data_IF_998027705384
#
_entry.id   IF_998027705384
#
_cell.length_a   1.000
_cell.length_b   1.000
_cell.length_c   1.000
_cell.angle_alpha   90.00
_cell.angle_beta   90.00
_cell.angle_gamma   90.00
#
_symmetry.space_group_name_H-M   'P 1'
#
loop_
_entity.id
_entity.type
_entity.pdbx_description
1 polymer ?
#
# COMPACT_ATOMS: atom_id res chain seq x y z
N UNK A 1 6.23 19.72 25.46
CA UNK A 1 5.72 18.42 25.15
C UNK A 1 4.76 17.56 24.97
N UNK A 2 5.01 16.65 23.78
CA UNK A 2 3.99 15.81 23.77
C UNK A 2 3.50 14.88 25.04
N UNK A 3 2.68 15.21 25.52
CA UNK A 3 2.26 13.25 26.46
C UNK A 3 2.12 12.60 26.05
N UNK A 4 2.67 11.42 27.00
CA UNK A 4 2.21 10.12 26.32
C UNK A 4 1.19 9.45 27.80
N UNK A 5 0.05 8.45 27.20
CA UNK A 5 -0.90 7.64 28.73
C UNK A 5 -0.50 6.57 28.16
N UNK A 6 0.20 5.79 29.46
CA UNK A 6 -0.21 3.94 29.84
C UNK A 6 -1.23 3.40 28.52
N UNK A 7 -0.96 2.91 27.57
CA UNK A 7 -1.97 2.26 26.31
C UNK A 7 -1.68 3.11 25.62
N UNK A 8 -0.58 4.20 25.45
CA UNK A 8 -0.53 4.84 24.14
C UNK A 8 0.38 3.62 22.83
N UNK A 9 -0.18 3.35 21.90
CA UNK A 9 0.81 3.04 20.62
C UNK A 9 1.78 4.06 20.40
N UNK A 10 3.01 3.96 20.37
CA UNK A 10 3.74 5.37 19.76
C UNK A 10 4.80 4.59 19.40
N UNK A 11 5.56 5.37 17.82
CA UNK A 11 6.67 4.77 17.01
C UNK A 11 7.72 5.52 17.79
N UNK A 12 8.32 4.89 18.09
CA UNK A 12 9.78 4.85 18.73
C UNK A 12 10.92 4.74 17.61
N UNK A 13 11.09 6.13 17.47
CA UNK A 13 12.83 6.51 16.25
C UNK A 13 13.30 5.66 16.23
N UNK A 14 13.62 4.78 15.06
CA UNK A 14 14.95 3.68 14.76
C UNK A 14 14.60 2.36 15.07
N UNK A 15 13.65 2.41 16.03
CA UNK A 15 13.60 1.17 16.68
C UNK A 15 11.59 0.30 16.85
N UNK A 16 11.17 1.07 16.13
CA UNK A 16 9.49 0.39 15.51
C UNK A 16 8.25 0.78 16.52
N UNK A 17 7.19 0.08 16.66
CA UNK A 17 6.20 0.51 17.66
C UNK A 17 6.38 -0.36 18.36
N UNK A 18 5.80 0.91 19.93
CA UNK A 18 5.93 0.60 21.07
C UNK A 18 4.32 0.89 21.75
N UNK A 19 4.26 0.11 22.73
CA UNK A 19 3.16 0.60 23.89
C UNK A 19 4.04 0.88 24.97
N UNK A 20 2.97 2.36 25.58
CA UNK A 20 3.62 2.61 26.94
C UNK A 20 2.94 2.31 27.96
N UNK A 21 3.89 1.56 28.34
CA UNK A 21 3.72 0.55 29.68
C UNK A 21 3.85 1.45 31.24
N UNK A 22 4.29 2.56 31.37
CA UNK A 22 4.64 3.02 32.59
C UNK A 22 4.45 4.46 32.13
N UNK A 23 3.97 5.90 32.98
CA UNK A 23 3.44 6.85 32.54
C UNK A 23 5.09 7.32 32.48
N UNK A 24 5.37 8.85 32.06
CA UNK A 24 6.77 9.39 32.40
C UNK A 24 7.45 9.80 34.02
N UNK A 25 8.43 9.12 33.91
CA UNK A 25 9.58 9.09 35.09
C UNK A 25 9.61 10.36 35.28
N UNK A 26 9.14 11.08 36.45
CA UNK A 26 9.40 12.59 36.95
C UNK A 26 9.95 12.38 37.95
N UNK A 27 10.48 11.09 38.71
CA UNK A 27 11.63 10.98 39.68
C UNK A 27 13.13 11.89 39.51
N UNK A 28 13.09 12.77 40.02
CA UNK A 28 14.56 13.52 39.86
C UNK A 28 15.92 12.66 39.86
N UNK A 29 15.49 12.23 41.14
CA UNK A 29 16.81 10.60 41.30
C UNK A 29 17.37 9.68 40.43
N UNK A 30 15.98 9.34 39.29
CA UNK A 30 15.90 8.32 38.74
C UNK A 30 16.68 8.56 37.65
N UNK A 31 17.92 7.39 37.00
CA UNK A 31 18.63 7.11 36.09
C UNK A 31 17.33 7.78 35.01
N UNK A 32 16.28 7.48 34.86
CA UNK A 32 15.61 6.99 33.75
C UNK A 32 14.31 8.15 34.08
N UNK A 33 14.69 9.74 34.50
CA UNK A 33 14.23 10.64 34.87
C UNK A 33 14.02 11.32 33.30
N UNK A 34 12.72 12.08 32.92
CA UNK A 34 12.06 12.17 31.82
C UNK A 34 11.63 11.03 30.53
N UNK A 35 11.87 9.82 30.95
CA UNK A 35 11.58 8.90 30.01
C UNK A 35 10.40 7.97 30.61
N UNK A 36 9.71 7.76 29.32
CA UNK A 36 8.59 6.80 29.40
C UNK A 36 9.36 5.19 28.99
N UNK A 37 8.39 4.25 30.04
CA UNK A 37 8.53 2.79 29.41
C UNK A 37 7.96 2.72 28.68
N UNK A 38 8.39 1.76 27.55
CA UNK A 38 7.73 1.40 26.37
C UNK A 38 7.95 -0.14 26.14
N UNK A 39 6.70 -0.99 25.67
CA UNK A 39 6.92 -2.01 25.78
C UNK A 39 7.04 -2.31 23.43
N UNK A 40 7.48 -3.20 22.93
CA UNK A 40 8.03 -2.80 21.54
C UNK A 40 6.94 -4.54 21.08
N UNK A 41 6.11 -3.64 19.90
CA UNK A 41 5.61 -5.04 19.28
C UNK A 41 6.02 -6.17 19.09
N UNK A 42 7.24 -6.24 18.66
CA UNK A 42 7.79 -7.04 17.46
C UNK A 42 8.39 -8.14 18.39
N UNK A 43 8.68 -7.70 19.87
CA UNK A 43 9.53 -9.03 20.36
C UNK A 43 9.01 -9.02 21.78
N UNK A 44 8.01 -8.15 22.57
CA UNK A 44 8.00 -7.89 24.10
C UNK A 44 8.35 -6.80 24.67
N UNK A 45 10.39 -6.73 23.91
CA UNK A 45 11.09 -6.04 24.86
C UNK A 45 10.86 -4.54 25.56
N UNK A 46 11.33 -4.38 27.19
CA UNK A 46 10.92 -2.86 27.44
C UNK A 46 12.12 -2.00 27.14
N UNK A 47 11.90 -1.05 27.04
CA UNK A 47 13.04 0.41 26.54
C UNK A 47 12.60 1.25 27.47
N UNK A 48 13.44 2.36 28.43
CA UNK A 48 12.88 3.50 28.65
C UNK A 48 13.36 4.83 27.66
N UNK A 49 12.46 5.31 26.79
CA UNK A 49 12.34 6.06 25.81
C UNK A 49 12.23 7.58 26.69
N UNK A 50 13.04 8.33 25.96
CA UNK A 50 12.69 9.85 26.22
C UNK A 50 11.39 10.31 24.75
N UNK A 51 10.84 11.25 25.42
CA UNK A 51 9.30 11.85 24.52
C UNK A 51 10.28 12.19 22.87
N UNK A 52 10.92 12.94 22.85
CA UNK A 52 11.86 13.51 21.70
C UNK A 52 11.67 12.11 20.67
N UNK A 53 12.10 10.95 21.29
CA UNK A 53 12.31 9.86 19.94
C UNK A 53 10.76 9.02 20.15
N UNK A 54 9.69 9.46 20.64
CA UNK A 54 8.27 8.95 20.71
C UNK A 54 7.70 10.17 19.60
N UNK A 55 6.70 9.27 18.97
CA UNK A 55 5.62 9.69 18.20
C UNK A 55 4.22 9.08 18.15
N UNK A 56 3.17 9.67 18.46
CA UNK A 56 2.05 9.45 18.73
C UNK A 56 1.65 8.68 17.13
N UNK A 57 1.60 7.32 17.39
CA UNK A 57 1.13 6.58 15.97
C UNK A 57 -0.20 6.76 15.56
N UNK A 58 -0.48 7.58 14.62
CA UNK A 58 -1.54 8.62 14.23
C UNK A 58 -3.01 7.54 14.13
N UNK A 59 -3.90 7.94 15.31
CA UNK A 59 -4.88 7.35 15.55
C UNK A 59 -5.65 6.54 14.73
N UNK A 60 -6.05 5.03 14.70
CA UNK A 60 -6.69 4.46 14.00
C UNK A 60 -7.28 5.24 12.73
N UNK A 61 -6.96 5.24 11.55
CA UNK A 61 -7.75 6.31 10.82
C UNK A 61 -8.69 5.41 10.30
N UNK A 62 -10.20 5.71 10.61
CA UNK A 62 -11.13 4.88 9.90
C UNK A 62 -11.84 4.71 8.36
N UNK A 63 -10.72 5.98 8.09
CA UNK A 63 -10.68 6.44 6.38
C UNK A 63 -9.73 5.19 6.24
N UNK A 64 -10.44 4.89 4.81
CA UNK A 64 -9.69 4.00 3.93
C UNK A 64 -9.19 4.14 2.98
N UNK A 65 -9.24 5.55 2.60
CA UNK A 65 -8.51 6.16 1.86
C UNK A 65 -7.70 7.55 2.37
N UNK A 66 -6.43 8.08 2.06
CA UNK A 66 -6.16 8.89 2.78
C UNK A 66 -4.92 9.67 1.97
N UNK A 67 -5.10 10.71 1.62
CA UNK A 67 -4.50 12.18 0.79
C UNK A 67 -3.45 12.72 1.36
N UNK A 68 -2.29 12.81 0.77
CA UNK A 68 -1.32 13.68 1.11
C UNK A 68 -1.04 14.39 -0.29
N UNK A 69 -0.87 15.91 0.44
CA UNK A 69 -0.29 16.93 -0.92
C UNK A 69 1.19 16.73 -1.61
N UNK A 70 1.96 16.24 -0.66
CA UNK A 70 3.51 16.40 -0.11
C UNK A 70 3.84 15.59 -0.50
N UNK A 71 5.13 15.03 -0.61
CA UNK A 71 6.23 14.02 -0.53
C UNK A 71 6.41 13.41 1.15
N UNK A 72 6.59 14.50 1.51
CA UNK A 72 6.87 14.64 3.42
C UNK A 72 6.03 14.28 3.96
N UNK A 73 4.82 14.69 3.38
CA UNK A 73 3.76 13.99 4.09
C UNK A 73 2.45 12.64 3.83
N UNK A 74 2.95 12.37 2.72
CA UNK A 74 2.94 11.12 2.17
C UNK A 74 4.03 10.11 2.93
N UNK A 75 5.07 10.42 3.08
CA UNK A 75 6.28 9.72 3.91
C UNK A 75 5.61 9.26 5.67
N UNK A 76 5.14 10.48 6.01
CA UNK A 76 4.43 10.90 7.15
C UNK A 76 3.72 9.90 7.16
N UNK A 77 3.08 9.82 6.42
CA UNK A 77 1.50 9.05 6.42
C UNK A 77 1.22 8.28 6.60
N UNK A 78 2.19 7.58 5.66
CA UNK A 78 2.74 6.07 5.47
C UNK A 78 3.39 5.25 6.33
N UNK A 79 4.26 6.08 6.86
CA UNK A 79 5.01 5.30 8.48
C UNK A 79 4.07 5.26 9.61
N UNK A 80 2.62 6.64 9.77
CA UNK A 80 1.80 6.40 10.71
C UNK A 80 0.57 5.71 10.47
N UNK A 81 0.46 5.18 9.11
CA UNK A 81 -0.52 3.89 9.09
C UNK A 81 0.04 2.55 9.26
N UNK A 82 1.32 2.55 8.44
CA UNK A 82 2.21 0.91 8.50
C UNK A 82 2.42 0.25 9.82
N UNK A 83 2.62 -0.95 9.91
CA UNK A 83 2.52 -1.58 11.10
C UNK A 83 3.31 -2.87 10.86
N UNK A 84 4.10 -3.11 11.75
CA UNK A 84 5.23 -4.18 11.54
C UNK A 84 4.97 -5.69 11.30
N UNK A 85 3.51 -5.97 11.18
CA UNK A 85 3.14 -7.27 10.50
C UNK A 85 2.55 -6.81 9.04
N UNK A 86 2.64 -5.63 8.93
CA UNK A 86 2.20 -5.36 7.34
C UNK A 86 2.59 -6.04 6.41
N UNK A 87 1.91 -6.39 5.11
CA UNK A 87 2.46 -6.68 3.74
C UNK A 87 1.84 -4.92 3.02
N UNK A 88 2.50 -4.47 2.28
CA UNK A 88 2.76 -3.06 1.64
C UNK A 88 2.93 -3.03 0.06
N UNK A 89 2.12 -2.27 -0.58
CA UNK A 89 2.46 -2.51 -2.01
C UNK A 89 2.72 -0.87 -2.15
N UNK A 90 4.24 -0.39 -2.96
CA UNK A 90 4.10 0.85 -3.07
C UNK A 90 3.76 0.83 -4.42
N UNK A 91 3.28 2.00 -4.87
CA UNK A 91 2.65 2.04 -6.60
C UNK A 91 3.66 3.44 -6.95
N UNK A 92 4.52 3.56 -8.09
CA UNK A 92 5.08 4.73 -8.57
C UNK A 92 6.59 4.79 -7.40
N UNK A 93 7.17 3.34 -7.08
CA UNK A 93 7.98 3.71 -6.03
C UNK A 93 9.67 4.79 -6.71
N UNK A 94 9.22 4.83 -8.34
CA UNK A 94 10.42 5.29 -8.68
C UNK A 94 12.30 4.95 -8.24
N UNK A 95 13.05 5.26 -7.67
CA UNK A 95 14.25 5.22 -7.18
C UNK A 95 14.10 3.94 -5.94
N UNK A 96 12.80 3.83 -5.58
CA UNK A 96 12.87 2.98 -4.72
C UNK A 96 13.33 4.08 -2.91
N UNK A 97 12.90 5.25 -2.42
CA UNK A 97 13.56 6.19 -1.46
C UNK A 97 12.02 5.01 -0.56
N UNK A 98 11.29 5.40 -0.98
CA UNK A 98 10.26 5.36 0.16
C UNK A 98 9.75 3.88 0.48
N UNK A 99 9.95 3.15 -0.19
CA UNK A 99 10.23 1.53 -0.32
C UNK A 99 10.97 1.53 0.69
N UNK A 100 12.57 1.70 0.70
CA UNK A 100 13.42 1.55 1.75
C UNK A 100 13.14 2.09 3.00
N UNK A 101 12.43 3.35 3.02
CA UNK A 101 12.24 3.91 4.28
C UNK A 101 11.09 3.03 5.03
N UNK A 102 10.10 2.96 4.60
CA UNK A 102 9.14 1.53 5.07
C UNK A 102 9.51 0.03 5.15
N UNK A 103 10.67 0.36 4.43
CA UNK A 103 10.69 -1.46 4.52
C UNK A 103 11.29 -1.95 5.87
N UNK A 104 11.81 -0.79 7.24
CA UNK A 104 11.86 -0.92 8.25
C UNK A 104 10.77 -1.05 9.22
N UNK A 105 9.40 -0.52 8.44
CA UNK A 105 8.00 -0.80 9.55
C UNK A 105 7.10 -1.82 8.98
N UNK A 106 7.32 -2.60 8.34
CA UNK A 106 6.98 -3.46 7.81
C UNK A 106 6.92 -5.31 7.69
N UNK A 107 6.29 -6.13 7.79
CA UNK A 107 7.07 -7.34 7.15
C UNK A 107 7.12 -7.32 6.17
N UNK A 108 6.97 -7.27 5.21
CA UNK A 108 6.65 -7.13 3.52
C UNK A 108 6.43 -6.12 3.05
N UNK A 109 7.21 -5.69 2.07
CA UNK A 109 7.34 -4.57 0.74
C UNK A 109 7.52 -4.69 -0.28
N UNK A 110 6.71 -4.29 -1.47
CA UNK A 110 7.12 -4.65 -2.89
C UNK A 110 6.96 -3.02 -3.70
N UNK A 111 7.89 -2.17 -4.04
CA UNK A 111 7.83 -1.29 -5.00
C UNK A 111 7.98 -1.52 -6.22
N UNK A 112 6.53 -1.18 -6.78
CA UNK A 112 6.73 -1.31 -8.47
C UNK A 112 6.61 -0.07 -9.16
N UNK A 113 6.97 0.06 -10.57
CA UNK A 113 7.03 1.74 -11.05
C UNK A 113 6.72 0.83 -13.06
N UNK A 114 5.89 1.19 -13.37
CA UNK A 114 5.95 1.25 -14.96
C UNK A 114 7.45 1.25 -16.23
N UNK A 115 8.03 2.02 -15.18
CA UNK A 115 9.31 2.41 -16.03
C UNK A 115 10.17 1.65 -15.42
N UNK A 116 11.03 0.50 -16.30
CA UNK A 116 12.09 -0.87 -16.69
C UNK A 116 13.20 0.15 -15.64
N UNK A 117 13.56 1.09 -16.37
CA UNK A 117 14.79 2.06 -16.06
C UNK A 117 14.77 2.34 -14.74
N UNK A 118 13.56 3.03 -13.67
CA UNK A 118 13.73 3.51 -12.51
C UNK A 118 13.69 2.30 -11.75
N UNK A 119 13.25 1.03 -12.23
CA UNK A 119 13.11 -0.34 -11.08
C UNK A 119 14.70 -0.98 -10.92
N UNK A 120 15.03 -0.62 -12.23
CA UNK A 120 16.73 -0.84 -12.34
C UNK A 120 17.67 -0.60 -11.64
N UNK A 121 17.24 1.29 -11.47
CA UNK A 121 18.05 1.85 -10.46
C UNK A 121 17.61 1.94 -8.82
N UNK A 122 16.32 1.48 -9.08
CA UNK A 122 15.82 0.98 -7.60
C UNK A 122 16.04 -0.11 -6.98
N UNK A 123 16.63 -1.22 -7.49
CA UNK A 123 17.21 -2.70 -7.59
C UNK A 123 19.06 -2.41 -7.08
N UNK A 124 19.45 -1.19 -7.70
CA UNK A 124 21.17 -1.37 -8.19
C UNK A 124 21.49 -0.51 -6.38
N UNK A 125 20.21 0.33 -6.35
CA UNK A 125 20.20 1.58 -5.24
C UNK A 125 20.18 0.63 -3.92
N UNK A 126 18.85 -0.18 -4.27
CA UNK A 126 18.58 -1.15 -2.74
C UNK A 126 18.16 -2.50 -2.47
N UNK A 127 19.66 -3.20 -3.11
CA UNK A 127 19.42 -4.31 -3.57
C UNK A 127 19.25 -5.61 -2.61
N UNK A 128 18.82 -5.88 -1.40
CA UNK A 128 18.00 -6.03 -0.48
C UNK A 128 16.52 -6.11 -0.67
N UNK A 129 16.07 -5.31 -1.43
CA UNK A 129 14.30 -4.78 -1.12
C UNK A 129 13.76 -5.32 -2.87
N UNK A 130 12.89 -5.95 -2.79
CA UNK A 130 11.79 -6.07 -4.13
C UNK A 130 11.31 -4.94 -5.26
N UNK A 131 11.49 -5.31 -6.16
CA UNK A 131 11.49 -4.10 -6.99
C UNK A 131 10.53 -4.87 -8.06
N UNK A 132 9.78 -4.49 -8.88
CA UNK A 132 8.85 -4.99 -10.14
C UNK A 132 8.63 -3.70 -10.71
N UNK A 133 8.63 -4.20 -12.37
CA UNK A 133 8.43 -3.40 -13.22
C UNK A 133 6.74 -3.53 -13.88
N UNK A 134 5.45 -2.96 -12.92
CA UNK A 134 4.43 -3.25 -13.53
C UNK A 134 3.67 -2.24 -13.66
N UNK A 135 2.27 -2.42 -14.31
CA UNK A 135 1.57 -1.17 -14.31
C UNK A 135 0.24 -1.20 -13.31
N UNK A 136 0.22 -0.08 -12.54
CA UNK A 136 -0.26 0.64 -11.71
C UNK A 136 -2.04 -0.17 -11.61
N UNK A 137 -2.34 -0.19 -13.33
CA UNK A 137 -3.65 -0.36 -13.64
C UNK A 137 -3.78 -1.89 -13.87
N UNK A 138 -2.70 -2.70 -13.70
CA UNK A 138 -2.72 -4.42 -14.09
C UNK A 138 -2.80 -5.05 -12.81
N UNK A 139 -4.10 -4.83 -11.72
CA UNK A 139 -4.57 -5.18 -10.38
C UNK A 139 -4.14 -6.31 -10.29
N UNK A 140 -4.43 -7.44 -11.24
CA UNK A 140 -4.35 -8.80 -11.13
C UNK A 140 -2.72 -8.78 -10.97
N UNK A 141 -1.51 -8.88 -11.76
CA UNK A 141 -0.27 -8.85 -11.44
C UNK A 141 0.13 -7.84 -10.19
N UNK A 142 -0.28 -6.80 -9.46
CA UNK A 142 -0.09 -6.25 -8.27
C UNK A 142 -0.32 -7.27 -7.14
N UNK A 143 -1.40 -7.99 -7.43
CA UNK A 143 -2.16 -8.51 -6.18
C UNK A 143 -0.94 -10.13 -6.46
N UNK A 144 -0.83 -10.77 -7.30
CA UNK A 144 -0.05 -12.10 -7.33
C UNK A 144 1.49 -11.46 -6.76
N UNK A 145 1.93 -10.32 -6.89
CA UNK A 145 3.14 -9.73 -6.11
C UNK A 145 2.99 -9.74 -4.58
N UNK A 146 2.10 -9.90 -3.93
CA UNK A 146 1.30 -10.00 -2.37
C UNK A 146 1.58 -11.62 -1.77
N UNK A 147 1.09 -11.69 -0.41
CA UNK A 147 1.46 -12.82 0.27
C UNK A 147 -0.07 -12.87 -0.08
N UNK A 148 -0.74 -14.35 0.71
CA UNK A 148 -1.63 -14.95 0.02
C UNK A 148 -2.58 -14.11 1.10
N UNK A 149 -2.43 -13.54 2.02
CA UNK A 149 -3.38 -12.53 2.79
C UNK A 149 -3.55 -11.13 2.55
N UNK A 150 -2.56 -10.86 0.66
CA UNK A 150 -3.02 -9.68 0.15
C UNK A 150 -2.09 -8.30 1.47
N UNK A 151 -2.42 -7.58 0.31
CA UNK A 151 -1.72 -6.16 1.45
C UNK A 151 -2.63 -5.35 2.69
N UNK A 152 -2.22 -5.25 3.54
CA UNK A 152 -3.09 -3.93 4.37
C UNK A 152 -2.67 -2.62 4.07
N UNK A 153 -1.49 -2.33 3.19
CA UNK A 153 -1.83 -0.90 2.90
C UNK A 153 -1.04 -1.10 1.64
N UNK A 154 -1.65 -0.12 0.67
CA UNK A 154 -1.74 -0.03 -0.97
C UNK A 154 -0.95 1.56 -0.62
N UNK A 155 0.23 2.10 -1.21
CA UNK A 155 0.83 3.88 -1.00
C UNK A 155 0.62 3.50 -2.87
N UNK A 156 0.22 5.00 -3.12
CA UNK A 156 0.27 5.38 -4.35
C UNK A 156 0.79 7.02 -4.35
N UNK A 157 1.90 6.45 -5.57
CA UNK A 157 3.01 8.01 -5.78
C UNK A 157 3.28 7.68 -7.21
N UNK A 158 1.84 8.04 -8.06
CA UNK A 158 1.88 8.68 -9.41
C UNK A 158 1.87 9.81 -9.56
N UNK A 159 2.35 10.76 -8.81
CA UNK A 159 1.24 11.95 -8.73
C UNK A 159 2.62 13.16 -9.47
N UNK A 160 3.50 12.98 -9.97
CA UNK A 160 4.50 13.71 -10.27
C UNK A 160 3.87 14.55 -11.92
N UNK A 161 3.23 13.99 -12.43
CA UNK A 161 2.82 13.67 -13.79
C UNK A 161 1.43 12.98 -14.06
N UNK A 162 1.31 12.38 -13.33
CA UNK A 162 -0.40 12.15 -13.73
C UNK A 162 -1.48 13.40 -13.53
N UNK A 163 -2.13 12.97 -14.53
CA UNK A 163 -3.76 14.16 -14.73
C UNK A 163 -4.58 13.31 -13.30
N UNK A 164 -5.35 14.14 -13.13
CA UNK A 164 -6.40 14.09 -11.88
C UNK A 164 -7.57 12.33 -12.32
N UNK A 165 -7.95 12.93 -13.70
CA UNK A 165 -8.28 11.35 -13.99
C UNK A 165 -8.02 10.36 -13.83
N UNK A 166 -6.87 10.38 -14.09
CA UNK A 166 -5.60 8.70 -14.28
C UNK A 166 -5.98 8.66 -12.03
N UNK A 167 -5.71 9.66 -11.61
CA UNK A 167 -5.42 9.41 -10.08
C UNK A 167 -6.67 8.77 -9.72
N UNK A 168 -7.64 9.62 -9.83
CA UNK A 168 -9.22 9.10 -9.29
C UNK A 168 -9.82 7.90 -9.96
N UNK A 169 -8.75 7.38 -11.46
CA UNK A 169 -9.67 6.26 -12.16
C UNK A 169 -8.47 5.04 -10.91
N UNK A 170 -7.65 5.45 -10.94
CA UNK A 170 -6.37 4.56 -10.00
C UNK A 170 -6.98 4.03 -8.86
N UNK A 171 -7.42 4.84 -7.93
CA UNK A 171 -7.91 5.24 -6.62
C UNK A 171 -9.30 4.48 -6.77
N UNK A 172 -10.13 4.80 -7.47
CA UNK A 172 -11.34 3.98 -7.33
C UNK A 172 -11.19 2.70 -7.90
N UNK A 173 -10.05 1.93 -8.73
CA UNK A 173 -9.85 1.05 -9.11
C UNK A 173 -9.50 0.04 -7.78
N UNK A 174 -8.39 0.73 -6.70
CA UNK A 174 -8.03 0.17 -6.00
C UNK A 174 -9.27 -0.10 -4.71
N UNK A 175 -9.76 0.87 -4.43
CA UNK A 175 -10.68 1.15 -3.85
C UNK A 175 -12.08 -0.39 -3.81
N UNK A 176 -12.23 -0.21 -5.33
CA UNK A 176 -13.08 -1.86 -5.89
C UNK A 176 -12.12 -3.37 -5.31
N UNK A 177 -10.79 -2.88 -5.52
CA UNK A 177 -10.33 -4.52 -5.92
C UNK A 177 -9.72 -5.00 -4.37
N UNK A 178 -9.20 -4.01 -3.57
CA UNK A 178 -8.19 -4.86 -3.00
C UNK A 178 -9.29 -4.86 -1.40
N UNK A 179 -9.21 -5.81 -0.31
CA UNK A 179 -10.20 -5.77 0.66
C UNK A 179 -10.47 -4.74 1.52
N UNK A 180 -11.57 -4.64 2.05
CA UNK A 180 -12.35 -3.50 2.68
C UNK A 180 -11.23 -2.90 4.01
N UNK A 181 -10.69 -3.38 4.65
CA UNK A 181 -9.66 -3.31 5.66
C UNK A 181 -7.80 -2.91 4.99
N UNK A 182 -7.85 -2.44 3.75
CA UNK A 182 -6.50 -2.47 3.20
C UNK A 182 -6.93 -0.36 3.14
N UNK A 183 -5.49 -0.41 3.66
CA UNK A 183 -5.57 1.13 3.83
C UNK A 183 -4.77 1.70 2.34
N UNK A 184 -5.28 2.88 1.83
CA UNK A 184 -4.72 3.32 0.36
C UNK A 184 -4.20 4.93 0.59
N UNK A 185 -2.93 4.78 0.60
CA UNK A 185 -2.31 6.54 1.26
C UNK A 185 -1.74 7.06 -0.62
N UNK A 186 -2.74 8.13 -0.64
CA UNK A 186 -2.40 8.38 -2.07
C UNK A 186 -1.54 9.82 -2.12
N UNK A 187 -0.86 10.23 -2.48
CA UNK A 187 -0.04 11.33 -3.22
C UNK A 187 -0.93 11.96 -4.12
N UNK A 188 -1.40 13.38 -3.71
CA UNK A 188 -1.57 13.96 -5.17
C UNK A 188 -1.93 15.30 -4.61
N UNK A 189 -1.96 16.49 -5.30
CA UNK A 189 -1.63 17.83 -4.92
C UNK A 189 -3.45 18.62 -5.48
N UNK A 190 -3.64 17.68 -6.56
CA UNK A 190 -5.13 18.46 -7.45
C UNK A 190 -6.09 17.25 -6.23
N UNK A 191 -6.27 16.06 -6.05
CA UNK A 191 -6.77 15.35 -5.78
C UNK A 191 -7.29 15.73 -4.18
N UNK A 192 -6.38 15.61 -3.57
CA UNK A 192 -6.69 15.97 -2.49
C UNK A 192 -7.03 17.82 -2.06
N UNK A 193 -6.69 18.78 -2.63
CA UNK A 193 -7.28 19.90 -3.05
C UNK A 193 -8.96 19.73 -3.15
N UNK A 194 -9.03 19.05 -4.15
CA UNK A 194 -10.51 19.05 -4.71
C UNK A 194 -11.62 18.59 -3.40
N UNK A 195 -10.66 17.69 -2.86
CA UNK A 195 -11.51 16.78 -1.67
C UNK A 195 -11.63 17.65 -0.57
N UNK A 196 -10.34 18.56 -0.60
CA UNK A 196 -10.86 19.67 0.66
C UNK A 196 -11.95 20.87 0.53
N UNK A 197 -12.22 20.99 -1.21
CA UNK A 197 -13.39 21.99 -1.17
C UNK A 197 -14.82 20.96 -1.62
N UNK A 198 -14.69 19.82 -1.55
CA UNK A 198 -15.71 18.70 -1.71
C UNK A 198 -16.54 18.69 -0.03
N UNK A 199 -17.89 19.10 -0.42
CA UNK A 199 -18.68 18.44 1.23
C UNK A 199 -19.49 17.50 0.47
N UNK A 200 -19.38 16.19 1.09
CA UNK A 200 -20.66 14.95 0.89
C UNK A 200 -21.54 15.78 1.00
N UNK A 201 -22.64 15.89 -0.25
CA UNK A 201 -24.30 15.68 -0.15
C UNK A 201 -24.34 14.81 1.16
N UNK A 202 -24.77 14.86 1.74
CA UNK A 202 -25.89 14.35 2.97
C UNK A 202 -26.85 14.24 3.61
N UNK A 203 -28.27 13.33 2.83
CA UNK A 203 -29.67 13.65 3.21
C UNK A 203 -30.63 13.61 4.50
N UNK A 204 -29.64 13.68 5.36
CA UNK A 204 -30.04 13.03 6.65
C UNK A 204 -30.31 14.72 7.34
N UNK A 205 -31.39 14.93 7.85
CA UNK A 205 -32.09 16.29 8.45
C UNK A 205 -30.80 17.16 9.28
N UNK A 206 -30.39 16.75 10.17
CA UNK A 206 -29.06 17.68 10.43
C UNK A 206 -28.28 18.17 9.19
N UNK A 207 -28.29 17.97 8.40
CA UNK A 207 -27.63 18.34 6.40
C UNK A 207 -27.32 20.12 6.66
N UNK A 208 -26.31 20.72 7.42
CA UNK A 208 -26.64 22.30 7.26
C UNK A 208 -26.56 23.06 5.72
N UNK A 209 -26.38 22.22 4.56
CA UNK A 209 -27.45 22.37 3.33
C UNK A 209 -28.87 21.85 3.33
N UNK A 210 -29.36 21.93 4.33
CA UNK A 210 -31.04 22.18 4.62
C UNK A 210 -31.29 23.94 4.94
N UNK A 211 -30.37 24.49 4.42
CA UNK A 211 -30.79 26.43 4.45
C UNK A 211 -31.79 26.09 3.39
N UNK A 212 -33.18 26.40 4.36
CA UNK A 212 -33.68 27.28 3.65
C UNK A 212 -34.38 26.37 2.55
N UNK A 213 -34.95 25.75 2.17
CA UNK A 213 -36.49 25.52 1.41
C UNK A 213 -37.43 26.10 3.07
N UNK A 214 -37.38 27.54 2.61
CA UNK A 214 -38.67 28.26 3.45
C UNK A 214 -39.08 28.39 2.48
N UNK A 215 -40.24 27.27 2.63
CA UNK A 215 -41.78 27.80 2.55
C UNK A 215 -41.53 29.22 2.63
N UNK A 216 -41.49 29.93 1.88
CA UNK A 216 -41.93 31.64 1.81
C UNK A 216 -42.79 31.45 3.05
N UNK A 217 -42.60 31.95 4.36
CA UNK A 217 -43.98 32.26 5.49
C UNK A 217 -44.31 33.81 4.67
N UNK A 218 -45.19 33.89 3.50
CA UNK A 218 -45.36 34.79 3.95
C UNK A 218 -46.60 35.20 4.88
N UNK A 219 -45.05 35.92 5.26
CA UNK A 219 -45.98 36.69 6.78
C UNK A 219 -47.67 37.09 6.32
N UNK A 220 -48.25 37.09 6.74
CA UNK A 220 -49.29 37.33 6.79
C UNK A 220 -50.03 38.40 6.06
N UNK A 221 -50.29 38.64 5.22
CA UNK A 221 -51.16 40.00 4.34
C UNK A 221 -52.38 40.09 5.59
N UNK A 222 -52.00 41.76 6.03
CA UNK A 222 -53.22 42.24 7.15
C UNK A 222 -54.14 42.38 6.11
N UNK A 223 -55.65 41.98 6.28
CA UNK A 223 -56.38 41.58 5.50
C UNK A 223 -56.60 42.98 4.43
N UNK A 224 -56.72 43.23 3.39
CA UNK A 224 -57.64 44.24 2.36
C UNK A 224 -58.64 43.17 1.59
N UNK A 225 -59.82 43.55 2.03
CA UNK A 225 -60.85 42.84 1.33
C UNK A 225 -60.95 43.67 -0.24
N UNK A 226 -61.19 43.46 -1.13
CA UNK A 226 -61.77 44.08 -2.24
C UNK A 226 -60.88 44.76 -3.31
N UNK A 227 -60.87 44.03 -4.44
CA UNK A 227 -61.53 45.60 -5.63
C UNK A 227 -60.78 44.31 -6.71
N UNK A 228 -62.07 44.32 -7.50
CA UNK A 228 -61.16 43.74 -9.21
C UNK A 228 -60.53 44.29 -9.99
N UNK A 229 -59.70 43.50 -10.91
CA UNK A 229 -59.73 43.67 -12.43
C UNK A 229 -58.15 43.47 -13.02
N UNK A 230 -58.63 42.60 -14.34
CA UNK A 230 -57.67 43.05 -15.46
C UNK A 230 -56.48 43.05 -15.56
N UNK A 231 -56.39 41.63 -16.48
CA UNK A 231 -54.54 41.28 -17.36
C UNK A 231 -54.60 42.59 -18.01
N UNK A 232 -53.43 43.13 -18.01
CA UNK A 232 -53.44 42.51 -19.94
C UNK A 232 -52.02 41.34 -20.57
N UNK A 233 -52.21 41.73 -21.65
CA UNK A 233 -50.99 39.93 -22.29
C UNK A 233 -49.48 41.33 -22.95
N UNK A 234 -48.94 40.68 -23.59
CA UNK A 234 -47.17 40.43 -24.41
C UNK A 234 -46.25 41.44 -23.74
N UNK A 235 -44.91 40.75 -23.94
CA UNK A 235 -44.57 40.52 -25.66
C UNK A 235 -43.14 39.88 -25.07
N UNK A 236 -42.55 39.43 -26.48
CA UNK A 236 -41.03 38.48 -26.60
C UNK A 236 -40.09 38.88 -27.13
N UNK A 237 -39.23 39.49 -26.55
CA UNK A 237 -37.89 40.19 -26.61
C UNK A 237 -36.79 39.41 -27.54
N UNK A 238 -36.52 39.20 -28.62
CA UNK A 238 -35.16 38.89 -29.35
C UNK A 238 -33.61 39.62 -28.28
N UNK A 239 -32.16 38.58 -27.86
CA UNK A 239 -31.88 37.93 -28.85
C UNK A 239 -30.61 38.72 -29.25
N UNK A 240 -29.39 38.31 -28.64
CA UNK A 240 -27.97 38.79 -29.68
C UNK A 240 -26.85 38.08 -29.25
N UNK A 241 -26.27 37.20 -30.26
CA UNK A 241 -25.02 36.41 -29.91
C UNK A 241 -23.97 37.49 -29.70
N UNK A 242 -22.85 36.97 -29.38
CA UNK A 242 -21.56 38.04 -29.83
C UNK A 242 -20.30 36.75 -29.01
N UNK A 243 -19.24 36.57 -30.02
CA UNK A 243 -18.06 35.81 -30.07
C UNK A 243 -17.69 36.47 -29.34
N UNK A 244 -16.37 36.16 -28.74
CA UNK A 244 -14.97 36.50 -27.83
C UNK A 244 -14.17 35.54 -27.62
N UNK A 245 -13.40 35.21 -28.20
CA UNK A 245 -12.43 34.18 -28.15
C UNK A 245 -11.40 35.11 -28.05
N UNK A 246 -10.83 35.07 -26.94
CA UNK A 246 -9.99 35.17 -25.79
C UNK A 246 -8.34 34.57 -25.61
N UNK A 247 -7.56 35.22 -26.23
CA UNK A 247 -6.26 34.43 -26.74
C UNK A 247 -5.56 34.61 -25.08
N UNK A 248 -5.16 33.68 -24.49
CA UNK A 248 -4.24 33.57 -23.27
C UNK A 248 -2.91 33.03 -23.33
N UNK A 249 -1.37 34.27 -23.51
CA UNK A 249 -0.54 34.36 -23.12
C UNK A 249 -0.04 34.03 -22.11
N UNK A 250 0.22 33.05 -21.46
CA UNK A 250 0.93 32.80 -20.52
C UNK A 250 2.48 32.74 -20.71
N UNK A 251 3.26 33.32 -19.65
CA UNK A 251 4.95 33.38 -19.97
C UNK A 251 5.56 32.15 -19.17
N UNK A 252 6.42 32.19 -19.90
CA UNK A 252 7.39 30.83 -19.37
C UNK A 252 8.61 31.43 -18.34
N UNK A 253 7.90 31.20 -17.20
CA UNK A 253 9.02 31.02 -15.91
C UNK A 253 9.88 29.84 -15.71
N UNK A 254 10.82 29.78 -16.40
CA UNK A 254 11.93 28.62 -15.93
C UNK A 254 12.77 29.18 -14.37
N UNK A 255 12.14 28.41 -13.82
CA UNK A 255 12.46 28.13 -11.92
C UNK A 255 12.97 27.27 -11.39
N UNK A 256 14.42 27.14 -11.66
CA UNK A 256 15.26 26.39 -11.43
C UNK A 256 14.89 25.71 -9.77
N UNK A 257 14.07 25.16 -9.28
CA UNK A 257 14.05 24.40 -8.01
C UNK A 257 15.55 23.95 -7.21
N UNK A 258 16.30 24.85 -6.70
CA UNK A 258 17.39 24.09 -5.67
C UNK A 258 16.74 23.20 -4.62
N UNK A 259 17.72 21.77 -4.84
CA UNK A 259 17.61 20.49 -4.34
C UNK A 259 18.04 20.81 -2.92
N UNK A 260 16.96 21.22 -1.57
CA UNK A 260 17.36 20.61 -0.59
C UNK A 260 18.03 19.48 -0.27
N UNK A 261 19.43 18.76 -0.22
CA UNK A 261 19.87 18.11 0.40
C UNK A 261 19.70 17.36 1.93
N UNK A 262 18.41 16.91 2.18
CA UNK A 262 18.18 16.66 3.29
C UNK A 262 19.61 15.37 4.25
N UNK A 263 20.49 16.22 4.57
CA UNK A 263 21.91 15.03 4.85
C UNK A 263 21.04 14.59 6.13
N UNK A 264 20.73 13.28 6.33
CA UNK A 264 20.90 12.60 7.65
C UNK A 264 21.79 11.91 8.12
N UNK A 265 22.41 12.70 9.09
CA UNK A 265 23.84 12.19 9.57
C UNK A 265 22.84 11.68 10.90
N UNK A 266 22.75 9.78 10.91
CA UNK A 266 22.39 8.89 11.35
C UNK A 266 23.24 8.90 12.63
N UNK A 267 23.00 7.87 13.61
CA UNK A 267 24.36 7.90 14.57
C UNK A 267 25.31 6.51 13.81
N UNK A 268 26.65 7.01 14.10
CA UNK A 268 27.95 6.10 13.21
C UNK A 268 27.37 4.89 14.50
N UNK A 269 26.78 3.35 14.09
CA UNK A 269 26.75 2.00 14.93
C UNK A 269 28.17 1.77 14.96
N UNK A 270 29.00 1.83 16.42
CA UNK A 270 30.18 1.13 16.59
C UNK A 270 29.56 -0.33 16.43
N UNK A 271 30.18 -1.25 15.90
CA UNK A 271 29.88 -2.58 15.43
C UNK A 271 29.95 -3.43 16.56
N UNK A 272 28.99 -4.65 16.83
CA UNK A 272 29.23 -5.91 17.04
C UNK A 272 28.92 -6.85 16.00
N UNK A 273 28.88 -7.54 15.41
CA UNK A 273 28.06 -7.99 14.05
C UNK A 273 27.09 -8.79 13.78
N UNK A 274 26.42 -8.33 12.88
CA UNK A 274 25.09 -9.41 12.93
C UNK A 274 25.12 -10.41 11.95
N UNK A 275 26.99 -10.55 11.30
CA UNK A 275 27.27 -11.54 10.08
C UNK A 275 27.23 -13.00 10.76
N UNK A 276 27.38 -13.82 11.95
CA UNK A 276 27.03 -14.46 12.21
C UNK A 276 26.15 -15.18 12.29
N UNK A 277 24.97 -14.78 12.36
CA UNK A 277 23.22 -14.95 11.80
C UNK A 277 23.00 -15.56 10.64
N UNK A 278 23.93 -14.61 9.58
CA UNK A 278 23.33 -14.63 8.36
C UNK A 278 24.52 -15.72 7.73
N UNK A 279 25.33 -16.07 8.08
CA UNK A 279 26.53 -17.36 7.56
C UNK A 279 25.61 -18.47 8.27
N UNK A 280 25.08 -18.72 8.54
CA UNK A 280 24.67 -19.85 9.28
C UNK A 280 23.16 -19.84 8.03
N UNK A 281 22.70 -18.78 7.65
CA UNK A 281 21.28 -19.41 7.05
C UNK A 281 21.62 -19.34 5.43
N UNK A 282 22.98 -18.76 5.28
CA UNK A 282 23.43 -19.19 3.93
C UNK A 282 24.16 -20.48 3.47
N UNK A 283 25.19 -20.92 4.60
CA UNK A 283 25.68 -22.31 4.74
C UNK A 283 24.29 -23.41 4.51
N UNK A 284 23.06 -23.23 5.26
CA UNK A 284 22.24 -24.33 5.73
C UNK A 284 21.52 -24.74 3.54
N UNK A 285 21.35 -23.41 2.94
CA UNK A 285 20.77 -22.93 2.13
C UNK A 285 21.56 -23.54 0.85
N UNK A 286 23.10 -23.29 0.92
CA UNK A 286 24.07 -23.99 -0.16
C UNK A 286 24.09 -25.51 0.36
N UNK A 287 24.08 -26.10 1.59
CA UNK A 287 23.88 -27.43 1.83
C UNK A 287 22.59 -28.41 1.40
N UNK A 288 21.44 -27.60 1.05
CA UNK A 288 20.24 -28.20 0.36
C UNK A 288 20.64 -28.23 -1.39
N UNK A 289 21.25 -27.12 -1.67
CA UNK A 289 21.24 -27.27 -3.11
C UNK A 289 22.34 -28.17 -3.82
N UNK A 290 23.12 -28.11 -3.10
CA UNK A 290 24.36 -29.10 -3.30
C UNK A 290 24.02 -30.66 -2.99
N UNK A 291 22.80 -31.49 -2.13
CA UNK A 291 22.16 -32.21 -2.30
C UNK A 291 21.23 -32.82 -3.13
N UNK A 292 20.50 -31.34 -3.20
CA UNK A 292 19.40 -31.99 -4.92
C UNK A 292 20.58 -31.77 -5.98
N UNK A 293 21.83 -31.58 -6.51
CA UNK A 293 22.34 -31.80 -7.56
C UNK A 293 22.66 -32.67 -7.82
N UNK A 294 23.53 -33.68 -6.46
CA UNK A 294 23.72 -34.74 -6.24
C UNK A 294 22.84 -35.91 -6.68
N UNK A 295 21.58 -35.94 -6.64
CA UNK A 295 20.55 -36.71 -6.78
C UNK A 295 19.90 -36.92 -8.43
N UNK A 296 20.11 -35.71 -8.96
CA UNK A 296 20.25 -35.95 -10.62
C UNK A 296 21.30 -36.62 -11.22
N UNK A 297 22.82 -36.79 -10.47
CA UNK A 297 23.79 -37.82 -11.01
C UNK A 297 23.92 -38.57 -11.45
N UNK A 298 23.06 -39.71 -10.47
CA UNK A 298 22.97 -41.16 -10.88
C UNK A 298 21.97 -41.75 -11.42
N UNK A 299 21.14 -41.47 -12.07
CA UNK A 299 20.44 -41.83 -13.53
C UNK A 299 21.05 -42.26 -14.76
N UNK A 300 21.90 -43.58 -14.49
CA UNK A 300 22.43 -43.49 -16.25
C UNK A 300 22.90 -45.06 -16.45
N UNK A 301 22.29 -46.08 -16.76
CA UNK A 301 22.28 -46.88 -17.43
C UNK A 301 21.33 -48.28 -17.60
N UNK A 302 21.09 -48.39 -18.91
CA UNK A 302 19.96 -49.18 -19.39
C UNK A 302 20.16 -49.38 -21.10
N UNK A 303 20.30 -50.61 -21.53
CA UNK A 303 20.61 -50.27 -22.88
C UNK A 303 19.97 -51.58 -23.09
N UNK A 304 19.60 -51.66 -24.86
CA UNK A 304 18.77 -51.96 -25.72
C UNK A 304 18.90 -51.62 -27.05
N UNK A 305 19.51 -52.70 -28.12
CA UNK A 305 19.41 -52.45 -29.23
C UNK A 305 18.43 -53.41 -30.01
N UNK A 306 18.21 -52.87 -31.25
CA UNK A 306 17.21 -53.38 -32.63
C UNK A 306 17.11 -52.70 -34.13
N UNK A 307 18.22 -52.90 -34.92
CA UNK A 307 18.43 -53.10 -36.14
C UNK A 307 16.68 -52.65 -36.56
N UNK A 308 17.06 -52.49 -37.87
CA UNK A 308 15.71 -52.12 -39.05
C UNK A 308 16.18 -51.03 -40.36
N UNK A 309 15.95 -51.40 -41.59
CA UNK A 309 16.83 -50.72 -42.70
C UNK A 309 15.24 -50.07 -43.42
N UNK A 310 15.56 -49.08 -44.32
CA UNK A 310 14.99 -48.92 -45.47
C UNK A 310 13.52 -47.73 -45.39
N UNK A 311 14.09 -46.97 -46.60
CA UNK A 311 14.38 -46.74 -47.60
C UNK A 311 13.78 -45.24 -47.92
N UNK A 312 14.48 -44.97 -49.37
CA UNK A 312 14.38 -43.58 -50.11
C UNK A 312 12.83 -43.72 -49.83
N UNK A 313 12.65 -41.85 -50.19
CA UNK A 313 10.97 -41.12 -50.88
C UNK A 313 11.38 -40.06 -50.76
N UNK A 314 11.05 -39.38 -51.79
CA UNK A 314 10.67 -38.16 -51.76
C UNK A 314 9.18 -37.66 -52.25
N UNK A 315 8.84 -36.43 -52.03
CA UNK A 315 7.35 -35.95 -52.36
C UNK A 315 6.31 -35.11 -51.88
N UNK A 316 6.27 -33.87 -51.83
CA UNK A 316 5.42 -33.11 -51.88
C UNK A 316 3.19 -33.34 -51.15
N UNK A 317 3.40 -31.71 -50.85
CA UNK A 317 2.44 -31.27 -50.72
C UNK A 317 0.97 -31.87 -50.57
N UNK A 318 0.42 -31.54 -49.57
CA UNK A 318 -1.41 -32.06 -49.65
C UNK A 318 -2.20 -31.43 -48.38
N UNK A 319 -3.09 -30.84 -48.84
CA UNK A 319 -4.53 -29.87 -48.11
C UNK A 319 -4.99 -30.91 -47.37
N UNK A 320 -5.68 -30.51 -45.73
CA UNK A 320 -7.06 -30.84 -45.85
C UNK A 320 -7.66 -31.89 -44.57
N UNK A 321 -8.01 -31.76 -43.90
CA UNK A 321 -9.41 -32.96 -43.68
C UNK A 321 -9.75 -32.55 -42.22
N UNK A 322 -11.03 -32.70 -41.76
CA UNK A 322 -12.06 -32.45 -40.73
C UNK A 322 -12.14 -33.19 -39.74
N UNK A 323 -12.27 -33.31 -38.47
CA UNK A 323 -13.11 -34.63 -37.88
C UNK A 323 -12.18 -34.93 -36.71
N UNK A 324 -13.04 -35.08 -35.07
CA UNK A 324 -14.27 -35.04 -35.18
C UNK A 324 -14.01 -36.43 -34.34
N UNK A 325 -14.45 -36.19 -32.88
CA UNK A 325 -14.36 -37.79 -32.16
C UNK A 325 -14.19 -37.33 -30.57
N UNK A 326 -14.90 -36.56 -29.60
CA UNK A 326 -15.65 -37.58 -28.74
C UNK A 326 -14.79 -38.67 -28.15
N UNK A 327 -14.28 -38.65 -26.54
CA UNK A 327 -13.85 -39.85 -25.96
C UNK A 327 -13.56 -39.61 -24.21
N UNK A 328 -14.44 -40.17 -23.78
CA UNK A 328 -14.68 -40.34 -22.91
C UNK A 328 -13.61 -41.37 -22.47
N UNK A 329 -12.72 -41.71 -21.03
CA UNK A 329 -12.40 -42.03 -20.33
C UNK A 329 -12.08 -41.54 -18.61
N UNK A 330 -12.18 -41.60 -17.38
CA UNK A 330 -11.58 -42.83 -16.52
C UNK A 330 -9.87 -42.57 -17.06
N UNK A 331 -9.71 -42.08 -15.20
CA UNK A 331 -8.96 -42.22 -14.03
C UNK A 331 -8.33 -42.16 -13.59
N UNK A 332 -7.89 -41.53 -12.77
CA UNK A 332 -6.60 -42.07 -11.54
C UNK A 332 -6.53 -41.25 -10.34
N UNK A 333 -7.31 -42.31 -9.22
CA UNK A 333 -7.32 -41.41 -7.76
C UNK A 333 -5.47 -40.91 -7.53
N UNK A 334 -5.60 -39.98 -6.83
CA UNK A 334 -4.03 -39.46 -6.04
C UNK A 334 -4.52 -39.93 -4.54
N UNK A 335 -3.70 -40.67 -3.91
CA UNK A 335 -4.15 -40.30 -2.99
C UNK A 335 -3.63 -39.42 -1.99
N UNK A 336 -4.55 -39.29 -0.64
CA UNK A 336 -5.14 -38.45 0.45
C UNK A 336 -3.31 -38.86 1.14
N UNK A 337 -2.29 -37.79 1.44
CA UNK A 337 -1.23 -38.19 2.63
C UNK A 337 -1.91 -36.97 4.05
N UNK A 338 -2.40 -37.50 4.54
CA UNK A 338 -2.64 -37.13 6.26
C UNK A 338 -1.53 -36.28 6.84
N UNK A 339 -1.81 -35.69 7.81
CA UNK A 339 -0.57 -34.74 8.39
C UNK A 339 -0.42 -35.73 9.54
N UNK A 340 1.43 -35.92 9.86
CA UNK A 340 2.14 -35.95 11.06
C UNK A 340 1.53 -34.59 12.01
N UNK A 341 1.01 -35.30 13.47
CA UNK A 341 0.69 -34.60 14.53
C UNK A 341 2.67 -34.09 15.13
N UNK A 342 2.34 -33.13 15.14
CA UNK A 342 3.49 -32.73 16.27
C UNK A 342 2.71 -32.56 17.89
N UNK A 343 3.60 -33.34 18.49
CA UNK A 343 3.06 -33.08 19.93
C UNK A 343 3.46 -32.07 20.88
N UNK A 344 2.42 -31.96 21.83
CA UNK A 344 2.89 -30.48 22.90
C UNK A 344 3.38 -31.25 23.98
N UNK A 345 4.66 -30.46 24.53
CA UNK A 345 5.28 -31.27 25.33
C UNK A 345 4.64 -30.50 26.90
N UNK A 346 3.88 -31.72 28.01
CA UNK A 346 3.14 -31.85 28.97
C UNK A 346 3.34 -31.01 30.10
N UNK A 347 2.50 -30.24 30.88
CA UNK A 347 2.39 -29.83 32.23
C UNK A 347 3.00 -30.59 33.39
N UNK A 348 4.06 -29.90 33.86
CA UNK A 348 4.02 -30.90 35.50
C UNK A 348 3.24 -30.08 36.01
N UNK A 349 2.51 -30.08 37.12
CA UNK A 349 1.54 -30.01 38.12
C UNK A 349 1.90 -31.31 39.21
N UNK A 350 2.54 -31.01 40.51
CA UNK A 350 2.08 -31.59 41.21
C UNK A 350 3.52 -31.49 42.64
N UNK A 351 2.89 -31.05 44.06
CA UNK A 351 3.82 -30.60 45.03
C UNK A 351 3.19 -30.22 45.98
N UNK A 352 1.96 -30.27 46.73
CA UNK A 352 1.85 -29.59 48.37
C UNK A 352 3.08 -30.35 49.17
N UNK A 353 3.20 -28.84 50.06
CA UNK A 353 3.47 -28.96 51.44
C UNK A 353 3.36 -27.53 51.48
#
# INVERSE_FOLDING_TARGET
MEEFSVGDIVDVKGYGRAEVIEPLCTDEGSQFHGRYRVRYQQNGATYYARSDVLRRTATQVKQRVLLCHSTTHYRTCAASVINYNDAVLEVGSHEGECTWLMSRRCRYIVGVDKSEVTIEAARKRYPGLRFEAVDGFDVAALKALGPPEGFAVVLVDIGGIASLPTVAALVGLYYKEFPWNTKIVVKSVFLKRMMEDCLPYNPAPSNPWQWTTGTPVIAGAPGSAGATAASPAAEPGRGTQGPGEGAESGPSGSGAAGREELVFNGPRRNGKSRDSRRAAVSASASAAAAAAAAAAATGGGGAGEGQGRGGRGQGARGRGGRGGGRGDAVGDANPVTEPVAAGAPGGAAAGDA
#
